data_IF_582489081126
#
_entry.id   IF_582489081126
#
_cell.length_a   1.000
_cell.length_b   1.000
_cell.length_c   1.000
_cell.angle_alpha   90.00
_cell.angle_beta   90.00
_cell.angle_gamma   90.00
#
_symmetry.space_group_name_H-M   'P 1'
#
loop_
_entity.id
_entity.type
_entity.pdbx_description
1 polymer ?
#
# COMPACT_ATOMS: atom_id res chain seq x y z
N UNK A 1 4.31 55.06 -14.17
CA UNK A 1 4.51 55.81 -12.88
C UNK A 1 2.95 56.19 -13.01
N UNK A 2 2.30 57.05 -14.05
CA UNK A 2 0.97 57.35 -14.28
C UNK A 2 -0.35 56.38 -13.72
N UNK A 3 0.09 54.43 -14.74
CA UNK A 3 -0.51 53.49 -14.56
C UNK A 3 -0.54 53.21 -13.23
N UNK A 4 -0.01 53.43 -12.13
CA UNK A 4 -0.55 53.26 -11.02
C UNK A 4 -1.02 54.01 -9.73
N UNK A 5 -0.95 55.80 -10.53
CA UNK A 5 -2.21 56.28 -10.11
C UNK A 5 -3.48 56.07 -10.58
N UNK A 6 -3.64 55.79 -11.52
CA UNK A 6 -4.96 55.33 -12.05
C UNK A 6 -5.39 54.14 -11.33
N UNK A 7 -5.00 53.34 -11.32
CA UNK A 7 -5.38 51.83 -10.66
C UNK A 7 -5.72 52.11 -9.27
N UNK A 8 -5.16 52.63 -8.26
CA UNK A 8 -5.31 53.57 -6.94
C UNK A 8 -6.22 54.09 -7.19
N UNK A 9 -6.49 55.14 -7.76
CA UNK A 9 -7.65 56.12 -7.67
C UNK A 9 -8.75 55.32 -8.25
N UNK A 10 -8.57 53.88 -9.29
CA UNK A 10 -10.18 53.47 -9.55
C UNK A 10 -10.69 52.76 -8.40
N UNK A 11 -9.42 51.90 -7.77
CA UNK A 11 -9.79 51.17 -6.22
C UNK A 11 -10.40 51.81 -4.92
N UNK A 12 -10.16 53.14 -5.13
CA UNK A 12 -10.50 54.42 -3.75
C UNK A 12 -12.10 54.62 -4.67
N UNK A 13 -12.22 54.76 -5.62
CA UNK A 13 -13.65 55.17 -6.21
C UNK A 13 -14.97 53.91 -5.92
N UNK A 14 -13.88 52.61 -5.87
CA UNK A 14 -14.92 52.04 -6.15
C UNK A 14 -14.91 51.43 -4.39
N UNK A 15 -14.39 51.79 -3.25
CA UNK A 15 -14.15 51.59 -2.40
C UNK A 15 -15.61 52.49 -1.54
N UNK A 16 -15.43 54.01 -2.05
CA UNK A 16 -16.17 54.71 -1.97
C UNK A 16 -17.93 54.67 -2.24
N UNK A 17 -18.05 54.03 -2.99
CA UNK A 17 -18.82 53.72 -3.82
C UNK A 17 -20.06 52.50 -3.14
N UNK A 18 -19.12 51.73 -2.84
CA UNK A 18 -19.06 50.64 -1.46
C UNK A 18 -19.64 51.04 -0.40
N UNK A 19 -19.00 51.57 0.13
CA UNK A 19 -19.46 51.80 1.86
C UNK A 19 -20.32 52.94 1.65
N UNK A 20 -20.34 54.02 0.52
CA UNK A 20 -22.34 54.29 0.83
C UNK A 20 -23.26 53.54 0.10
N UNK A 21 -23.50 52.62 -0.67
CA UNK A 21 -24.09 51.47 -0.95
C UNK A 21 -24.27 50.42 0.31
N UNK A 22 -23.74 50.57 0.86
CA UNK A 22 -23.56 49.45 2.57
C UNK A 22 -24.48 49.99 3.55
N UNK A 23 -23.81 51.61 3.48
CA UNK A 23 -24.82 52.48 4.38
C UNK A 23 -26.28 52.63 3.91
N UNK A 24 -26.82 52.43 2.95
CA UNK A 24 -27.89 52.95 2.35
C UNK A 24 -28.45 51.45 2.97
N UNK A 25 -27.98 50.20 2.38
CA UNK A 25 -28.66 48.46 2.54
C UNK A 25 -28.56 48.52 4.52
N UNK A 26 -28.04 48.72 5.62
CA UNK A 26 -28.14 49.04 6.51
C UNK A 26 -28.47 50.06 7.13
N UNK A 27 -28.96 50.95 6.87
CA UNK A 27 -29.14 52.37 7.31
C UNK A 27 -28.82 52.72 8.91
N UNK A 28 -29.33 52.73 9.82
CA UNK A 28 -28.95 52.80 11.03
C UNK A 28 -28.48 51.57 11.59
N UNK A 29 -28.33 50.70 11.51
CA UNK A 29 -27.31 49.31 11.39
C UNK A 29 -25.99 49.03 11.39
N UNK A 30 -25.47 49.05 12.70
CA UNK A 30 -23.87 48.97 12.06
C UNK A 30 -23.29 48.38 11.14
N UNK A 31 -22.92 48.36 10.30
CA UNK A 31 -22.23 47.59 9.06
C UNK A 31 -21.70 45.85 10.13
N UNK A 32 -21.78 45.19 9.60
CA UNK A 32 -20.63 43.93 10.05
C UNK A 32 -19.10 43.90 9.23
N UNK A 33 -18.27 44.08 10.15
CA UNK A 33 -17.05 44.14 9.69
C UNK A 33 -16.54 42.76 8.80
N UNK A 34 -15.77 43.17 7.79
CA UNK A 34 -15.32 42.77 6.61
C UNK A 34 -14.30 43.06 6.43
N UNK A 35 -13.30 41.80 5.56
CA UNK A 35 -11.93 41.86 5.54
C UNK A 35 -12.03 42.79 4.04
N UNK A 36 -10.95 44.15 3.64
CA UNK A 36 -10.72 44.66 2.85
C UNK A 36 -9.69 44.09 2.12
N UNK A 37 -9.72 43.26 0.91
CA UNK A 37 -8.92 42.91 0.02
C UNK A 37 -9.55 43.20 -1.67
N UNK A 38 -8.59 42.98 -2.55
CA UNK A 38 -9.20 43.52 -3.70
C UNK A 38 -9.96 42.49 -4.20
N UNK A 39 -9.93 41.65 -4.17
CA UNK A 39 -11.27 40.17 -4.43
C UNK A 39 -12.37 40.95 -3.21
N UNK A 40 -12.58 40.94 -2.04
CA UNK A 40 -13.47 41.58 -1.54
C UNK A 40 -14.40 42.62 -2.05
N UNK A 41 -13.34 43.69 -2.17
CA UNK A 41 -13.89 44.87 -2.49
C UNK A 41 -14.53 45.04 -4.15
N UNK A 42 -14.21 44.44 -4.89
CA UNK A 42 -14.44 43.71 -6.36
C UNK A 42 -15.77 42.80 -6.36
N UNK A 43 -16.08 41.92 -5.36
CA UNK A 43 -17.48 41.49 -5.30
C UNK A 43 -18.08 42.36 -4.84
N UNK A 44 -18.01 43.16 -3.90
CA UNK A 44 -18.86 44.10 -3.14
C UNK A 44 -19.16 44.97 -4.47
N UNK A 45 -18.26 45.17 -4.84
CA UNK A 45 -18.56 46.80 -6.14
C UNK A 45 -19.95 45.73 -6.68
N UNK A 46 -19.16 44.77 -7.72
CA UNK A 46 -20.08 44.04 -8.32
C UNK A 46 -21.85 43.59 -7.47
N UNK A 47 -21.88 43.51 -6.59
CA UNK A 47 -23.02 43.21 -5.92
C UNK A 47 -23.68 44.73 -5.83
N UNK A 48 -22.98 45.71 -5.63
CA UNK A 48 -23.56 47.08 -5.51
C UNK A 48 -24.39 47.73 -6.86
N UNK A 49 -23.32 47.25 -8.04
CA UNK A 49 -23.83 48.06 -9.33
C UNK A 49 -25.08 46.95 -9.70
N UNK A 50 -24.99 45.03 -9.43
CA UNK A 50 -26.27 44.23 -9.53
C UNK A 50 -27.99 44.94 -8.85
N UNK A 51 -27.59 45.32 -7.43
CA UNK A 51 -28.30 45.96 -6.33
C UNK A 51 -29.41 47.46 -7.12
N UNK A 52 -27.62 47.61 -7.52
CA UNK A 52 -28.84 49.32 -7.95
C UNK A 52 -29.45 49.35 -9.03
N UNK A 53 -29.48 48.08 -10.13
CA UNK A 53 -30.00 47.73 -11.23
C UNK A 53 -31.23 47.55 -10.96
N UNK A 54 -31.21 46.31 -10.12
CA UNK A 54 -32.71 45.62 -9.21
C UNK A 54 -33.35 46.74 -8.88
N UNK A 55 -32.91 47.66 -7.92
CA UNK A 55 -33.49 48.46 -7.44
C UNK A 55 -34.17 49.69 -8.28
N UNK A 56 -33.33 49.99 -9.33
CA UNK A 56 -34.05 50.54 -10.50
C UNK A 56 -35.21 50.23 -11.34
N UNK A 57 -34.98 48.55 -11.76
CA UNK A 57 -36.40 47.84 -12.19
C UNK A 57 -37.26 48.09 -11.61
N UNK A 58 -37.17 47.42 -10.12
CA UNK A 58 -38.66 47.03 -9.29
C UNK A 58 -38.83 48.99 -8.79
N UNK A 59 -38.20 49.90 -8.67
CA UNK A 59 -38.58 51.13 -8.54
C UNK A 59 -39.96 51.42 -9.86
N UNK A 60 -39.09 51.20 -11.06
CA UNK A 60 -40.39 51.50 -12.34
C UNK A 60 -41.51 50.65 -12.47
N UNK A 61 -41.34 49.24 -11.91
CA UNK A 61 -42.54 48.39 -11.40
C UNK A 61 -43.57 49.50 -10.51
N UNK A 62 -43.26 49.59 -9.32
CA UNK A 62 -43.65 50.40 -8.58
C UNK A 62 -44.55 50.94 -9.27
N UNK A 63 -43.93 52.05 -9.80
CA UNK A 63 -44.65 53.73 -10.34
C UNK A 63 -45.08 53.33 -11.69
N UNK A 64 -45.05 52.14 -12.06
CA UNK A 64 -46.12 52.16 -13.12
C UNK A 64 -47.54 51.54 -12.83
N UNK A 65 -47.14 50.29 -12.01
CA UNK A 65 -48.38 49.86 -11.24
C UNK A 65 -48.78 50.94 -10.32
N UNK A 66 -48.48 51.80 -9.91
CA UNK A 66 -48.71 52.71 -8.81
C UNK A 66 -49.90 53.74 -10.32
N UNK A 67 -49.20 54.18 -11.30
CA UNK A 67 -49.93 55.01 -12.31
C UNK A 67 -51.22 54.07 -12.69
N UNK A 68 -51.03 52.67 -12.88
CA UNK A 68 -52.54 52.46 -13.65
C UNK A 68 -53.36 51.82 -12.44
N UNK A 69 -52.83 51.85 -11.11
CA UNK A 69 -53.91 52.37 -10.43
C UNK A 69 -54.63 53.05 -9.98
N UNK A 70 -54.06 54.51 -10.46
CA UNK A 70 -54.86 55.81 -10.52
C UNK A 70 -55.44 55.69 -11.78
N UNK A 71 -55.13 55.78 -12.57
CA UNK A 71 -56.16 54.88 -14.01
C UNK A 71 -57.08 54.59 -14.01
N UNK A 72 -57.48 53.45 -13.52
CA UNK A 72 -58.19 52.42 -13.00
C UNK A 72 -58.97 53.34 -11.76
N UNK A 73 -59.12 53.73 -10.88
CA UNK A 73 -59.52 54.37 -9.82
C UNK A 73 -60.15 55.47 -10.34
N UNK A 74 -59.34 56.53 -11.39
CA UNK A 74 -60.40 57.37 -12.35
C UNK A 74 -61.35 56.65 -13.38
N UNK A 75 -61.09 55.98 -14.03
CA UNK A 75 -62.03 55.25 -14.77
C UNK A 75 -63.22 55.03 -13.81
N UNK A 76 -62.75 54.29 -12.84
CA UNK A 76 -64.05 53.70 -11.98
C UNK A 76 -64.83 55.07 -11.31
N UNK A 77 -64.50 56.04 -11.32
CA UNK A 77 -65.21 57.31 -11.13
C UNK A 77 -65.60 58.15 -11.84
N UNK A 78 -65.27 58.24 -13.22
CA UNK A 78 -65.54 58.12 -14.34
C UNK A 78 -67.18 57.60 -14.66
N UNK A 79 -66.57 56.29 -14.54
CA UNK A 79 -68.08 55.64 -14.83
C UNK A 79 -69.26 55.71 -13.86
N UNK A 80 -69.13 55.62 -12.54
CA UNK A 80 -69.65 56.18 -11.18
C UNK A 80 -70.55 57.40 -12.10
N UNK A 81 -69.89 58.55 -12.19
CA UNK A 81 -70.23 59.78 -12.39
C UNK A 81 -70.90 59.47 -13.33
N UNK A 82 -70.98 58.91 -14.72
CA UNK A 82 -71.75 58.61 -16.18
C UNK A 82 -72.80 57.78 -15.92
N UNK A 83 -72.43 56.99 -14.90
CA UNK A 83 -73.84 55.82 -14.56
C UNK A 83 -75.13 57.05 -13.95
N UNK A 84 -74.64 57.47 -12.69
CA UNK A 84 -75.74 58.79 -12.01
C UNK A 84 -76.08 59.66 -12.85
N UNK A 85 -75.22 60.27 -13.67
CA UNK A 85 -75.74 60.94 -15.23
C UNK A 85 -76.65 61.11 -15.65
N UNK A 86 -76.28 59.36 -16.80
CA UNK A 86 -76.97 59.25 -17.54
C UNK A 86 -78.34 58.32 -17.64
N UNK A 87 -78.10 57.55 -16.09
CA UNK A 87 -79.37 56.41 -15.86
C UNK A 87 -79.77 57.04 -14.62
N UNK A 88 -79.36 57.94 -13.71
CA UNK A 88 -79.81 58.17 -12.82
C UNK A 88 -79.85 56.71 -11.21
N UNK A 89 -79.15 55.98 -12.01
CA UNK A 89 -79.25 54.65 -10.95
C UNK A 89 -77.83 54.87 -10.10
N UNK A 90 -78.64 55.64 -9.05
CA UNK A 90 -78.15 55.47 -7.51
C UNK A 90 -78.52 54.24 -7.08
N UNK A 91 -77.38 53.43 -6.18
CA UNK A 91 -77.83 52.08 -5.25
C UNK A 91 -79.10 52.39 -4.25
N UNK A 92 -79.60 53.46 -3.89
CA UNK A 92 -80.65 54.44 -3.61
C UNK A 92 -82.34 53.59 -4.07
N UNK A 93 -82.01 53.84 -5.67
CA UNK A 93 -83.11 54.05 -6.47
C UNK A 93 -83.57 52.80 -7.28
N UNK A 94 -82.95 51.91 -7.19
CA UNK A 94 -83.14 50.25 -7.17
C UNK A 94 -84.26 49.72 -6.39
N UNK A 95 -84.97 48.94 -7.13
CA UNK A 95 -86.23 48.41 -6.48
C UNK A 95 -85.23 47.20 -5.51
N UNK A 96 -86.42 46.53 -4.53
CA UNK A 96 -85.43 45.50 -3.38
C UNK A 96 -85.19 44.15 -4.76
N UNK A 97 -85.56 44.36 -5.47
CA UNK A 97 -85.44 43.02 -6.68
C UNK A 97 -83.80 43.21 -7.35
N UNK A 98 -83.85 44.55 -7.83
CA UNK A 98 -82.76 44.98 -8.74
C UNK A 98 -81.76 45.15 -7.72
N UNK A 99 -81.50 45.41 -6.11
CA UNK A 99 -80.65 45.29 -5.56
C UNK A 99 -80.04 43.56 -5.48
N UNK A 100 -81.23 42.90 -5.26
CA UNK A 100 -80.63 41.56 -4.86
C UNK A 100 -79.85 40.93 -6.04
N UNK A 101 -80.40 41.50 -7.51
CA UNK A 101 -79.73 40.99 -8.74
C UNK A 101 -78.26 41.03 -8.36
N UNK A 102 -78.32 42.73 -7.94
CA UNK A 102 -76.60 42.97 -7.89
C UNK A 102 -75.63 42.74 -7.17
N UNK A 103 -76.21 42.27 -5.80
CA UNK A 103 -75.76 41.83 -4.90
C UNK A 103 -75.53 39.91 -5.40
N UNK A 104 -76.23 39.88 -6.07
CA UNK A 104 -75.98 38.05 -6.33
C UNK A 104 -74.70 37.97 -7.22
N UNK A 105 -74.67 39.21 -8.05
CA UNK A 105 -73.52 39.44 -9.00
C UNK A 105 -72.48 39.82 -8.45
N UNK A 106 -72.38 40.51 -7.72
CA UNK A 106 -71.28 41.33 -6.63
C UNK A 106 -70.47 39.55 -5.96
N UNK A 107 -71.55 38.79 -5.40
CA UNK A 107 -71.09 37.89 -4.60
C UNK A 107 -70.50 36.54 -5.05
N UNK A 108 -71.10 36.67 -6.90
CA UNK A 108 -70.38 35.79 -7.56
C UNK A 108 -69.26 36.28 -8.23
N UNK A 109 -68.86 37.79 -8.30
CA UNK A 109 -67.82 38.08 -8.91
C UNK A 109 -66.42 38.03 -7.49
N UNK A 110 -67.36 38.06 -6.23
CA UNK A 110 -66.42 37.97 -5.11
C UNK A 110 -65.35 36.47 -5.06
N UNK A 111 -66.60 35.16 -5.07
CA UNK A 111 -66.14 33.84 -5.46
C UNK A 111 -65.10 33.41 -6.19
N UNK A 112 -65.76 34.19 -7.34
CA UNK A 112 -64.64 33.91 -8.81
C UNK A 112 -63.55 34.18 -8.49
N UNK A 113 -63.46 35.17 -7.65
CA UNK A 113 -62.09 35.71 -6.72
C UNK A 113 -61.42 37.09 -8.43
N UNK A 114 -62.69 37.60 -8.66
CA UNK A 114 -62.62 38.14 -10.23
C UNK A 114 -62.01 39.59 -10.02
N UNK A 115 -61.27 39.80 -8.93
CA UNK A 115 -61.06 41.15 -8.14
C UNK A 115 -59.05 40.51 -8.18
N UNK A 116 -58.86 39.31 -7.57
CA UNK A 116 -58.36 38.52 -7.53
C UNK A 116 -57.04 38.80 -8.50
N UNK A 117 -56.05 39.88 -9.17
CA UNK A 117 -55.40 40.16 -10.35
C UNK A 117 -54.23 39.06 -10.31
N UNK A 118 -53.91 38.35 -8.78
CA UNK A 118 -52.91 37.27 -9.00
C UNK A 118 -53.24 36.24 -9.54
N UNK A 119 -54.54 35.45 -9.74
CA UNK A 119 -55.02 34.71 -10.70
C UNK A 119 -54.98 35.25 -11.83
N UNK A 120 -55.50 36.10 -12.08
CA UNK A 120 -55.63 36.07 -13.55
C UNK A 120 -53.98 36.70 -14.35
N UNK A 121 -53.05 37.20 -13.84
CA UNK A 121 -51.94 37.10 -14.07
C UNK A 121 -51.27 35.87 -14.38
N UNK A 122 -50.59 36.37 -15.59
CA UNK A 122 -49.40 35.20 -16.07
C UNK A 122 -48.17 34.88 -15.26
N UNK A 123 -47.56 35.97 -14.82
CA UNK A 123 -46.38 36.12 -14.24
C UNK A 123 -46.37 34.97 -13.07
N UNK A 124 -46.88 34.36 -12.03
CA UNK A 124 -46.65 33.45 -11.41
C UNK A 124 -46.52 32.24 -11.82
N UNK A 125 -47.31 31.66 -12.88
CA UNK A 125 -46.64 30.86 -13.51
C UNK A 125 -45.68 30.91 -14.04
N UNK A 126 -44.82 32.19 -14.94
CA UNK A 126 -43.79 32.02 -15.40
C UNK A 126 -42.52 32.05 -14.45
N UNK A 127 -42.97 32.78 -13.58
CA UNK A 127 -41.49 32.79 -12.50
C UNK A 127 -41.54 31.11 -11.78
N UNK A 128 -42.76 30.51 -11.94
CA UNK A 128 -42.57 28.94 -11.41
C UNK A 128 -41.82 28.75 -12.64
N UNK A 129 -42.23 28.53 -13.48
CA UNK A 129 -41.67 27.85 -14.66
C UNK A 129 -40.19 28.08 -14.69
N UNK A 130 -39.65 29.21 -14.60
CA UNK A 130 -38.39 30.11 -14.58
C UNK A 130 -37.61 29.17 -13.89
N UNK A 131 -37.81 29.34 -11.96
CA UNK A 131 -37.28 28.45 -11.40
C UNK A 131 -37.68 26.72 -11.70
N UNK A 132 -38.07 26.23 -12.02
CA UNK A 132 -37.95 25.03 -12.56
C UNK A 132 -37.17 24.51 -13.95
N UNK A 133 -36.99 25.36 -14.81
CA UNK A 133 -35.90 25.68 -15.46
C UNK A 133 -34.70 25.81 -15.08
N UNK A 134 -34.23 26.67 -14.29
CA UNK A 134 -32.90 27.06 -13.51
C UNK A 134 -32.25 25.73 -12.55
N UNK A 135 -33.55 25.52 -11.73
CA UNK A 135 -33.20 24.03 -11.06
C UNK A 135 -32.65 22.70 -11.66
N UNK A 136 -33.55 22.46 -13.05
CA UNK A 136 -33.26 21.37 -14.35
C UNK A 136 -32.00 21.84 -14.97
N UNK A 137 -31.34 23.16 -14.94
CA UNK A 137 -30.35 23.52 -15.63
C UNK A 137 -28.94 23.22 -14.57
N UNK A 138 -29.19 23.41 -13.29
CA UNK A 138 -28.22 23.19 -12.70
C UNK A 138 -28.02 21.59 -12.00
N UNK A 139 -28.98 20.66 -12.48
CA UNK A 139 -28.72 19.27 -12.19
C UNK A 139 -28.27 18.79 -13.35
N UNK A 140 -28.27 19.17 -14.34
CA UNK A 140 -27.68 18.97 -15.88
C UNK A 140 -26.39 19.22 -15.91
N UNK A 141 -26.07 20.67 -15.02
CA UNK A 141 -24.29 20.98 -15.42
C UNK A 141 -23.96 19.71 -14.07
N UNK A 142 -23.79 19.19 -13.10
CA UNK A 142 -23.81 18.58 -12.01
C UNK A 142 -23.68 17.22 -12.45
N UNK A 143 -24.56 16.73 -13.85
CA UNK A 143 -24.44 15.26 -14.10
C UNK A 143 -23.33 15.14 -15.20
N UNK A 144 -23.44 16.52 -16.09
CA UNK A 144 -22.08 16.96 -17.00
C UNK A 144 -21.02 16.45 -16.16
N UNK A 145 -20.71 16.83 -15.29
CA UNK A 145 -19.51 16.81 -14.22
C UNK A 145 -19.28 15.39 -13.97
N UNK A 146 -20.46 14.93 -13.08
CA UNK A 146 -19.86 13.50 -12.83
C UNK A 146 -19.82 12.31 -13.64
N UNK A 147 -20.33 12.83 -15.02
CA UNK A 147 -19.81 12.15 -16.50
C UNK A 147 -18.74 12.04 -16.50
N UNK A 148 -18.14 13.66 -16.90
CA UNK A 148 -16.48 14.13 -17.01
C UNK A 148 -15.81 12.62 -16.42
N UNK A 149 -15.94 12.81 -14.81
CA UNK A 149 -15.48 11.94 -13.62
C UNK A 149 -15.42 10.47 -13.91
N UNK A 150 -16.04 10.13 -14.23
CA UNK A 150 -16.67 8.78 -14.66
C UNK A 150 -15.94 7.89 -15.79
N UNK A 151 -15.69 9.11 -16.78
CA UNK A 151 -15.38 8.72 -17.92
C UNK A 151 -13.44 8.66 -17.73
N UNK A 152 -13.25 9.59 -17.24
CA UNK A 152 -11.71 9.65 -16.85
C UNK A 152 -11.42 8.52 -15.65
N UNK A 153 -12.27 7.93 -14.94
CA UNK A 153 -12.00 7.25 -14.06
C UNK A 153 -11.98 5.41 -14.98
N UNK A 154 -12.95 5.49 -15.69
CA UNK A 154 -13.29 4.67 -16.75
C UNK A 154 -12.03 4.32 -17.72
N UNK A 155 -11.52 5.19 -17.98
CA UNK A 155 -10.23 5.06 -18.94
C UNK A 155 -9.05 5.04 -18.35
N UNK A 156 -8.62 5.26 -16.79
CA UNK A 156 -7.36 4.70 -15.83
C UNK A 156 -7.98 3.66 -15.97
N UNK A 157 -8.80 2.94 -15.61
CA UNK A 157 -9.33 1.44 -15.43
C UNK A 157 -8.72 0.52 -16.09
N UNK A 158 -9.46 1.17 -17.70
CA UNK A 158 -9.12 0.72 -19.00
C UNK A 158 -7.82 0.57 -19.05
N UNK A 159 -6.65 1.50 -19.04
CA UNK A 159 -5.40 1.57 -18.73
C UNK A 159 -5.01 0.26 -17.69
N UNK A 160 -4.88 0.74 -16.68
CA UNK A 160 -4.64 -0.14 -15.75
C UNK A 160 -5.00 -1.96 -16.24
N UNK A 161 -6.16 -2.11 -16.45
CA UNK A 161 -6.13 -3.60 -16.42
C UNK A 161 -5.27 -4.71 -17.83
N UNK A 162 -5.58 -2.96 -19.05
CA UNK A 162 -4.38 -3.57 -20.10
C UNK A 162 -2.90 -3.88 -19.33
N UNK A 163 -2.56 -3.34 -18.62
CA UNK A 163 -1.15 -3.71 -17.78
C UNK A 163 -1.05 -4.91 -17.20
N UNK A 164 -2.10 -4.88 -16.31
CA UNK A 164 -2.16 -6.30 -15.35
C UNK A 164 -2.13 -7.36 -16.70
N UNK A 165 -2.92 -7.38 -17.76
CA UNK A 165 -3.19 -8.73 -18.44
C UNK A 165 -1.72 -8.55 -18.91
N UNK A 166 -0.94 -7.70 -19.48
CA UNK A 166 -0.22 -7.97 -19.84
C UNK A 166 1.25 -8.57 -18.95
N UNK A 167 1.21 -7.98 -17.69
CA UNK A 167 1.67 -8.62 -16.61
C UNK A 167 1.79 -10.31 -16.03
N UNK A 168 0.54 -10.37 -16.67
CA UNK A 168 -0.24 -12.09 -16.54
C UNK A 168 0.37 -12.44 -17.10
N UNK A 169 0.53 -11.82 -18.35
CA UNK A 169 1.45 -12.97 -19.54
C UNK A 169 2.42 -13.24 -19.53
N UNK A 170 3.29 -11.73 -19.03
CA UNK A 170 4.57 -12.25 -18.88
C UNK A 170 5.15 -13.12 -17.51
N UNK A 171 4.10 -13.43 -16.55
CA UNK A 171 4.43 -14.21 -15.66
C UNK A 171 3.72 -15.75 -15.47
N UNK A 172 2.82 -15.48 -16.37
CA UNK A 172 2.51 -17.25 -16.84
C UNK A 172 3.86 -17.69 -18.06
N UNK A 173 4.21 -16.61 -19.05
CA UNK A 173 5.65 -17.30 -19.59
C UNK A 173 6.85 -17.81 -18.71
N UNK A 174 6.88 -16.60 -17.60
CA UNK A 174 8.00 -17.22 -16.88
C UNK A 174 7.65 -18.31 -16.05
N UNK A 175 6.66 -18.71 -15.74
CA UNK A 175 6.29 -19.86 -14.85
C UNK A 175 6.52 -21.21 -15.79
N UNK A 176 6.05 -20.75 -17.30
CA UNK A 176 6.68 -22.26 -18.43
C UNK A 176 7.91 -22.21 -18.50
N UNK A 177 8.72 -21.63 -18.78
CA UNK A 177 10.05 -21.38 -18.22
C UNK A 177 10.87 -22.33 -17.19
N UNK A 178 10.42 -21.83 -15.98
CA UNK A 178 10.63 -22.55 -15.09
C UNK A 178 10.33 -23.79 -14.58
N UNK A 179 9.05 -24.14 -15.31
CA UNK A 179 8.83 -25.39 -15.33
C UNK A 179 9.35 -26.83 -15.91
N UNK A 180 9.74 -25.72 -17.42
CA UNK A 180 10.58 -26.76 -18.31
C UNK A 180 12.08 -27.09 -17.52
N UNK A 181 12.75 -26.07 -16.87
CA UNK A 181 14.42 -25.99 -15.90
C UNK A 181 13.80 -27.09 -14.84
N UNK A 182 12.86 -26.67 -13.99
CA UNK A 182 12.32 -28.09 -13.35
C UNK A 182 12.77 -29.38 -13.68
N UNK A 183 12.00 -29.63 -14.80
CA UNK A 183 11.56 -30.95 -15.51
C UNK A 183 13.07 -31.65 -15.80
N UNK A 184 13.41 -30.38 -16.59
CA UNK A 184 15.09 -30.79 -16.72
C UNK A 184 16.00 -31.54 -15.89
N UNK A 185 15.69 -30.79 -14.77
CA UNK A 185 16.73 -30.95 -13.08
C UNK A 185 15.97 -32.47 -12.69
N UNK A 186 15.09 -32.22 -12.78
CA UNK A 186 14.11 -33.61 -12.57
C UNK A 186 14.72 -35.14 -13.24
N UNK A 187 14.55 -34.83 -14.80
CA UNK A 187 15.35 -36.10 -15.63
C UNK A 187 17.02 -35.83 -15.08
N UNK A 188 17.32 -35.17 -15.13
CA UNK A 188 18.78 -35.27 -14.58
C UNK A 188 19.34 -35.78 -13.50
N UNK A 189 18.49 -35.47 -12.09
CA UNK A 189 18.65 -36.27 -10.56
C UNK A 189 18.45 -37.82 -10.94
N UNK A 190 16.91 -38.50 -11.99
CA UNK A 190 16.64 -39.53 -11.95
C UNK A 190 17.92 -40.12 -13.22
N UNK A 191 18.49 -39.53 -13.80
CA UNK A 191 19.41 -40.32 -14.59
C UNK A 191 20.85 -40.31 -13.56
N UNK A 192 21.37 -39.40 -12.27
CA UNK A 192 22.38 -39.56 -11.84
C UNK A 192 21.83 -40.32 -11.02
N UNK A 193 20.48 -40.84 -10.31
CA UNK A 193 20.34 -41.75 -9.29
C UNK A 193 20.26 -43.46 -10.23
N UNK A 194 19.96 -43.47 -11.19
CA UNK A 194 20.46 -44.97 -11.88
C UNK A 194 21.99 -45.27 -12.46
N UNK A 195 22.40 -43.64 -12.31
CA UNK A 195 23.98 -43.94 -12.50
C UNK A 195 24.59 -44.38 -11.49
N UNK A 196 24.13 -43.82 -10.25
CA UNK A 196 24.60 -44.37 -8.76
C UNK A 196 23.84 -45.61 -8.87
N UNK A 197 23.02 -46.47 -8.89
CA UNK A 197 22.94 -47.07 -8.53
C UNK A 197 23.38 -48.53 -10.01
N UNK A 198 23.62 -48.22 -11.06
CA UNK A 198 24.30 -48.80 -11.87
C UNK A 198 25.78 -49.24 -11.01
N UNK A 199 26.73 -48.10 -10.50
CA UNK A 199 27.87 -48.20 -10.20
C UNK A 199 28.03 -48.80 -8.84
N UNK A 200 26.99 -48.52 -7.91
CA UNK A 200 26.85 -49.39 -6.82
C UNK A 200 27.05 -51.16 -7.21
N UNK A 201 25.95 -51.58 -7.95
CA UNK A 201 26.35 -52.81 -8.95
C UNK A 201 27.05 -53.50 -9.28
N UNK A 202 28.09 -52.64 -10.36
CA UNK A 202 29.23 -52.64 -10.50
C UNK A 202 30.38 -52.63 -9.29
N UNK A 203 30.34 -51.91 -8.27
CA UNK A 203 31.48 -52.10 -6.69
C UNK A 203 30.98 -53.66 -6.01
N UNK A 204 29.65 -53.98 -6.55
CA UNK A 204 29.22 -55.60 -5.43
C UNK A 204 30.20 -56.21 -6.53
N UNK A 205 29.72 -56.23 -7.66
CA UNK A 205 30.82 -57.36 -8.39
C UNK A 205 31.90 -57.72 -8.59
N UNK A 206 32.33 -56.58 -8.57
CA UNK A 206 33.77 -56.31 -8.27
C UNK A 206 34.89 -57.00 -6.94
N UNK A 207 33.31 -56.69 -5.85
CA UNK A 207 34.02 -57.03 -4.85
C UNK A 207 33.42 -58.86 -4.24
N UNK A 208 32.61 -59.21 -5.08
CA UNK A 208 32.48 -60.52 -5.13
C UNK A 208 33.34 -61.07 -5.69
N UNK A 209 33.99 -60.81 -7.31
CA UNK A 209 35.03 -61.19 -7.63
C UNK A 209 36.92 -61.25 -7.11
N UNK A 210 36.43 -60.03 -6.27
CA UNK A 210 37.87 -59.93 -5.34
C UNK A 210 37.59 -61.22 -4.15
N UNK A 211 36.56 -61.68 -3.66
CA UNK A 211 36.24 -62.05 -2.47
C UNK A 211 36.71 -63.73 -3.37
N UNK A 212 35.87 -63.85 -4.58
CA UNK A 212 36.13 -65.15 -4.97
C UNK A 212 37.42 -65.86 -5.40
N UNK A 213 38.71 -64.50 -5.53
CA UNK A 213 39.16 -64.94 -5.75
C UNK A 213 40.57 -65.07 -4.67
N UNK A 214 40.01 -65.04 -3.25
CA UNK A 214 40.89 -65.29 -1.80
C UNK A 214 41.08 -64.15 -1.79
N UNK A 215 40.93 -63.06 -2.41
CA UNK A 215 41.20 -61.25 -2.22
C UNK A 215 40.62 -60.65 -0.65
N UNK A 216 40.99 -61.13 0.29
CA UNK A 216 39.69 -60.42 1.86
C UNK A 216 40.27 -58.98 2.23
N UNK A 217 40.00 -59.13 3.29
CA UNK A 217 40.40 -57.32 3.91
C UNK A 217 41.62 -57.23 4.37
N UNK A 218 42.41 -58.57 4.80
CA UNK A 218 43.31 -58.55 5.56
C UNK A 218 44.60 -58.42 4.55
N UNK A 219 44.14 -58.54 3.02
CA UNK A 219 45.70 -58.62 1.72
C UNK A 219 45.11 -56.75 1.18
N UNK A 220 44.59 -56.08 1.80
CA UNK A 220 44.88 -54.38 1.89
C UNK A 220 46.05 -54.46 2.09
N UNK A 221 46.10 -53.25 0.93
CA UNK A 221 47.47 -52.29 1.33
C UNK A 221 47.51 -52.04 2.54
N UNK A 222 46.90 -51.04 3.45
CA UNK A 222 46.66 -51.17 4.58
C UNK A 222 47.08 -51.87 5.40
N UNK A 223 46.52 -52.87 5.69
CA UNK A 223 46.84 -54.37 6.41
C UNK A 223 48.16 -54.78 5.94
N UNK A 224 48.61 -55.26 4.79
CA UNK A 224 49.87 -55.42 4.41
C UNK A 224 51.38 -54.39 5.36
N UNK A 225 51.14 -52.98 4.97
CA UNK A 225 51.59 -52.32 5.51
C UNK A 225 51.85 -51.89 6.97
N UNK A 226 50.35 -52.73 7.59
CA UNK A 226 50.39 -52.47 9.06
C UNK A 226 51.13 -54.02 9.40
N UNK A 227 51.34 -55.12 8.74
CA UNK A 227 51.90 -56.49 9.23
C UNK A 227 53.44 -56.08 8.82
N UNK A 228 53.94 -55.70 7.68
CA UNK A 228 55.10 -55.65 7.25
C UNK A 228 55.71 -53.91 8.66
N UNK A 229 54.89 -53.18 9.29
CA UNK A 229 55.61 -52.51 10.24
C UNK A 229 55.61 -53.13 11.79
N UNK A 230 54.86 -53.64 12.10
CA UNK A 230 54.70 -55.28 13.22
C UNK A 230 56.15 -56.26 13.11
N UNK A 231 56.29 -56.71 11.83
CA UNK A 231 57.24 -57.84 10.96
C UNK A 231 58.37 -56.71 11.98
N UNK A 232 58.83 -55.67 11.24
CA UNK A 232 59.72 -54.64 11.52
C UNK A 232 59.71 -54.62 13.23
N UNK A 233 59.00 -54.17 13.79
CA UNK A 233 59.14 -53.90 14.95
C UNK A 233 59.34 -55.67 16.13
N UNK A 234 59.07 -56.97 15.31
CA UNK A 234 59.42 -57.84 16.18
C UNK A 234 61.03 -58.61 15.49
N UNK A 235 60.95 -58.04 14.66
CA UNK A 235 62.40 -57.87 14.12
C UNK A 235 63.52 -57.35 14.85
N UNK A 236 63.35 -56.05 15.14
CA UNK A 236 63.66 -55.14 16.03
C UNK A 236 64.31 -56.18 17.52
N UNK A 237 63.18 -56.57 17.98
CA UNK A 237 63.05 -56.99 19.35
C UNK A 237 63.65 -58.22 19.25
N UNK A 238 63.45 -59.24 18.34
CA UNK A 238 64.03 -60.56 18.19
C UNK A 238 66.22 -60.24 18.31
N UNK A 239 66.43 -59.26 17.38
CA UNK A 239 67.44 -59.08 17.72
C UNK A 239 68.15 -57.96 18.63
N UNK A 240 67.41 -57.96 19.36
CA UNK A 240 67.05 -57.25 20.87
C UNK A 240 67.25 -58.29 22.39
N UNK A 241 66.61 -59.10 22.22
CA UNK A 241 66.77 -61.45 22.41
C UNK A 241 67.31 -61.67 22.26
N UNK A 242 68.23 -61.94 21.10
CA UNK A 242 69.36 -62.81 21.08
C UNK A 242 70.72 -61.95 21.71
N UNK A 243 70.61 -60.86 21.31
CA UNK A 243 71.64 -59.74 22.25
C UNK A 243 71.63 -60.08 23.23
N UNK A 244 70.72 -60.19 23.84
CA UNK A 244 70.38 -60.64 25.37
C UNK A 244 70.68 -61.72 26.26
N UNK A 245 70.59 -63.23 25.29
CA UNK A 245 70.44 -64.04 25.60
C UNK A 245 72.30 -64.50 25.35
N UNK A 246 73.04 -63.79 24.24
CA UNK A 246 74.49 -63.22 24.14
C UNK A 246 75.49 -63.08 25.52
N UNK A 247 74.59 -61.86 25.98
CA UNK A 247 75.04 -61.07 27.01
C UNK A 247 74.24 -62.17 28.58
N UNK A 248 73.70 -63.15 28.50
CA UNK A 248 73.27 -64.03 29.75
C UNK A 248 74.45 -65.23 30.12
N UNK A 249 74.90 -65.61 28.46
CA UNK A 249 75.73 -66.40 27.99
C UNK A 249 77.02 -66.09 28.59
N UNK A 250 77.30 -64.42 27.84
CA UNK A 250 78.45 -64.01 28.45
C UNK A 250 79.05 -63.88 30.22
N UNK A 251 77.81 -63.29 31.15
CA UNK A 251 77.54 -63.93 32.29
C UNK A 251 77.78 -64.95 33.39
N UNK A 252 77.44 -65.67 32.68
CA UNK A 252 77.71 -67.44 33.41
C UNK A 252 79.05 -67.60 33.03
N UNK A 253 79.87 -67.71 31.86
CA UNK A 253 81.25 -67.04 31.37
C UNK A 253 82.41 -66.86 32.47
N UNK A 254 82.09 -65.77 32.85
CA UNK A 254 82.72 -65.10 33.77
C UNK A 254 82.73 -65.57 34.99
N UNK A 255 81.74 -66.30 35.44
CA UNK A 255 81.84 -66.80 36.99
C UNK A 255 82.58 -67.88 36.91
N UNK A 256 82.92 -69.40 35.67
CA UNK A 256 83.59 -70.31 35.75
C UNK A 256 85.31 -69.68 35.85
N UNK A 257 85.63 -68.45 35.49
CA UNK A 257 87.38 -68.23 35.30
C UNK A 257 87.85 -67.89 36.71
N UNK A 258 86.78 -67.72 37.72
CA UNK A 258 86.95 -67.11 38.79
C UNK A 258 87.20 -68.59 39.51
N UNK A 259 86.55 -69.97 39.61
CA UNK A 259 86.53 -70.78 40.20
C UNK A 259 88.01 -71.53 39.74
N UNK A 260 88.23 -71.66 38.35
CA UNK A 260 89.54 -72.06 38.06
C UNK A 260 91.22 -71.83 38.21
N UNK A 261 90.98 -70.33 38.80
CA UNK A 261 92.04 -69.41 39.77
C UNK A 261 92.35 -70.06 41.54
N UNK A 262 90.61 -70.64 42.15
CA UNK A 262 91.12 -70.71 43.12
C UNK A 262 91.75 -72.28 43.43
N UNK A 263 91.09 -72.99 42.38
CA UNK A 263 91.50 -74.49 42.40
C UNK A 263 93.15 -74.77 42.15
N UNK A 264 93.60 -74.08 41.59
CA UNK A 264 95.40 -73.79 41.56
C UNK A 264 96.05 -73.45 42.59
N UNK A 265 95.08 -72.11 43.45
CA UNK A 265 96.03 -71.62 44.77
C UNK A 265 95.81 -72.95 45.90
N UNK A 266 94.85 -74.08 46.01
CA UNK A 266 95.05 -74.98 47.07
C UNK A 266 95.44 -76.01 46.20
N UNK A 267 95.76 -76.34 45.24
CA UNK A 267 96.93 -77.42 44.74
C UNK A 267 98.56 -77.57 45.42
N UNK A 268 98.94 -76.25 45.42
CA UNK A 268 100.07 -75.61 46.02
C UNK A 268 100.66 -75.20 47.66
N UNK A 269 99.29 -76.17 48.37
CA UNK A 269 99.72 -76.15 49.60
C UNK A 269 99.43 -77.53 50.37
N UNK A 270 99.69 -78.10 49.62
CA UNK A 270 99.62 -79.80 49.57
C UNK A 270 101.22 -80.29 49.60
N UNK A 271 102.11 -79.66 49.30
CA UNK A 271 103.66 -79.89 49.08
C UNK A 271 104.50 -79.86 50.22
N UNK A 272 103.74 -79.02 51.55
CA UNK A 272 104.85 -78.75 52.55
C UNK A 272 104.13 -79.56 53.85
N UNK A 273 103.76 -80.75 54.16
CA UNK A 273 103.46 -81.47 55.11
C UNK A 273 103.92 -83.07 55.23
N UNK A 274 104.74 -83.66 55.28
CA UNK A 274 105.20 -85.13 56.05
C UNK A 274 106.39 -85.49 54.76
N UNK A 275 107.33 -84.67 54.66
CA UNK A 275 108.65 -85.47 55.16
C UNK A 275 109.16 -85.76 57.01
N UNK A 276 109.34 -87.00 56.95
CA UNK A 276 109.96 -87.40 58.75
C UNK A 276 108.68 -88.40 60.18
N UNK A 277 109.34 -89.14 59.94
CA UNK A 277 109.28 -90.63 60.74
C UNK A 277 109.01 -91.41 59.29
N UNK A 278 109.44 -92.75 59.90
CA UNK A 278 110.42 -93.44 60.34
C UNK A 278 109.64 -94.95 60.61
N UNK A 279 109.97 -95.95 60.05
CA UNK A 279 111.23 -96.91 60.51
C UNK A 279 110.34 -98.27 61.77
N UNK A 280 111.04 -99.68 61.45
CA UNK A 280 111.02 -100.19 62.11
C UNK A 280 110.07 -101.52 62.25
N UNK A 281 110.97 -102.91 62.38
CA UNK A 281 110.43 -103.56 62.49
C UNK A 281 109.37 -105.29 62.10
N UNK A 282 109.46 -106.15 62.26
CA UNK A 282 110.56 -107.07 62.44
C UNK A 282 109.56 -108.63 62.91
N UNK A 283 110.31 -109.98 62.06
CA UNK A 283 109.91 -111.28 62.60
C UNK A 283 108.43 -111.60 61.57
#
# INVERSE_FOLDING_TARGET
>A
MEGQEEEQKEEEEKAEKIALWLKKIFGDQPIPKYEVNPRTTDILYHLSECNKARDRDVSLVIEDLKQKAREYESEAKYLQDLLMESVNLSFTSLSSIGSSYLNALVDSALVLETKDTSLASFIPAVNSLAADLFRTKARNEEMEVELSKLGKNLTATLILEKCLREDLKKAELHLSMEKAKVDSRISNIDFLKAKSDDLRLRIKAAEEQLSARGMDASLSHQSLMALSERCKTLETLYLLSDSREMLVSFLELSEVSALFVLCYKRCLTWVGSWVIFGNKNKI
#
